data_IF_445846050250
#
_entry.id   IF_445846050250
#
_cell.length_a   1.000
_cell.length_b   1.000
_cell.length_c   1.000
_cell.angle_alpha   90.00
_cell.angle_beta   90.00
_cell.angle_gamma   90.00
#
_symmetry.space_group_name_H-M   'P 1'
#
loop_
_entity.id
_entity.type
_entity.pdbx_description
1 polymer ?
#
# COMPACT_ATOMS: atom_id res chain seq x y z
N UNK A 1 4.62 30.65 -0.60
CA UNK A 1 3.37 30.81 0.74
C UNK A 1 4.00 29.89 1.86
N UNK A 2 3.84 30.41 2.66
CA UNK A 2 5.03 29.89 4.10
C UNK A 2 3.78 29.33 5.02
N UNK A 3 4.11 27.68 5.16
CA UNK A 3 3.20 26.59 5.50
C UNK A 3 3.12 27.07 6.84
N UNK A 4 2.05 26.63 7.79
CA UNK A 4 1.70 26.68 9.12
C UNK A 4 2.68 25.58 10.23
N UNK A 5 3.41 25.69 11.05
CA UNK A 5 4.00 24.28 11.38
C UNK A 5 3.21 22.80 11.88
N UNK A 6 1.49 23.59 12.15
CA UNK A 6 0.59 22.45 12.56
C UNK A 6 0.36 21.37 11.07
N UNK A 7 0.18 22.63 10.06
CA UNK A 7 -0.08 21.85 8.75
C UNK A 7 1.26 20.91 8.08
N UNK A 8 2.55 21.21 8.68
CA UNK A 8 3.38 20.45 8.20
C UNK A 8 3.75 19.26 8.97
N UNK A 9 3.47 19.49 10.46
CA UNK A 9 3.23 18.00 10.68
C UNK A 9 2.52 17.21 10.85
N UNK A 10 0.95 17.30 10.19
CA UNK A 10 -0.36 17.03 10.11
C UNK A 10 0.72 15.89 8.33
N UNK A 11 1.25 16.63 8.10
CA UNK A 11 1.56 15.92 6.46
C UNK A 11 2.77 15.03 6.46
N UNK A 12 3.50 15.28 7.73
CA UNK A 12 4.26 14.43 8.41
C UNK A 12 3.90 12.79 8.88
N UNK A 13 3.10 13.55 9.64
CA UNK A 13 2.22 11.90 10.11
C UNK A 13 1.08 11.31 8.64
N UNK A 14 1.18 11.99 8.04
CA UNK A 14 0.05 11.34 7.11
C UNK A 14 1.08 10.57 5.90
N UNK A 15 1.92 11.43 6.18
CA UNK A 15 2.86 10.53 5.08
C UNK A 15 3.42 9.29 5.68
N UNK A 16 3.85 9.10 7.01
CA UNK A 16 4.25 7.87 7.29
C UNK A 16 3.14 6.83 8.02
N UNK A 17 1.77 7.32 7.87
CA UNK A 17 0.66 6.42 7.83
C UNK A 17 0.62 5.77 6.80
N UNK A 18 0.75 6.56 5.53
CA UNK A 18 0.44 6.23 3.91
C UNK A 18 2.08 5.13 3.88
N UNK A 19 3.62 5.38 4.14
CA UNK A 19 4.32 4.91 4.06
C UNK A 19 4.04 3.41 4.78
N UNK A 20 3.64 3.36 6.05
CA UNK A 20 2.75 1.96 6.61
C UNK A 20 2.24 1.33 6.07
N UNK A 21 1.10 1.83 5.45
CA UNK A 21 0.05 0.82 4.38
C UNK A 21 0.85 0.60 3.21
N UNK A 22 1.81 0.91 2.63
CA UNK A 22 2.78 0.16 1.45
C UNK A 22 3.47 -0.83 2.27
N UNK A 23 3.91 -0.91 3.45
CA UNK A 23 4.79 -1.80 4.53
C UNK A 23 3.50 -2.93 4.01
N UNK A 24 2.61 -2.61 4.93
CA UNK A 24 1.40 -3.28 5.49
C UNK A 24 1.18 -4.58 4.08
N UNK A 25 0.62 -3.72 2.93
CA UNK A 25 0.61 -4.34 1.27
C UNK A 25 1.35 -5.53 1.32
N UNK A 26 2.59 -5.31 1.21
CA UNK A 26 3.35 -6.10 1.42
C UNK A 26 3.32 -7.59 2.40
N UNK A 27 3.74 -7.11 3.53
CA UNK A 27 3.31 -8.08 4.48
C UNK A 27 2.18 -9.11 4.49
N UNK A 28 1.03 -8.62 3.97
CA UNK A 28 -0.51 -9.10 3.54
C UNK A 28 -0.43 -10.09 2.73
N UNK A 29 -0.10 -9.59 1.42
CA UNK A 29 0.45 -10.31 0.11
C UNK A 29 1.61 -11.20 0.03
N UNK A 30 2.44 -11.13 0.70
CA UNK A 30 3.22 -12.14 1.11
C UNK A 30 3.24 -13.02 2.55
N UNK A 31 2.60 -12.59 3.53
CA UNK A 31 2.47 -13.19 4.35
C UNK A 31 1.21 -13.94 4.36
N UNK A 32 0.43 -13.85 3.16
CA UNK A 32 -0.43 -14.83 3.20
C UNK A 32 0.02 -15.92 2.01
N UNK A 33 1.06 -15.85 1.11
CA UNK A 33 1.27 -16.68 0.05
C UNK A 33 1.90 -17.50 0.73
N UNK A 34 2.94 -17.08 1.60
CA UNK A 34 3.88 -17.94 3.03
C UNK A 34 2.86 -18.68 3.48
N UNK A 35 1.65 -18.48 3.93
CA UNK A 35 1.17 -19.03 5.13
C UNK A 35 0.35 -19.90 4.26
N UNK A 36 -0.23 -19.31 3.46
CA UNK A 36 -1.19 -20.26 2.59
C UNK A 36 -0.43 -21.29 1.73
N UNK A 37 0.66 -21.46 1.31
CA UNK A 37 1.19 -22.89 1.06
C UNK A 37 2.20 -23.93 2.09
N UNK A 38 1.26 -23.51 3.24
CA UNK A 38 1.71 -24.36 4.24
C UNK A 38 0.24 -25.39 5.12
N UNK A 39 -0.33 -24.88 4.17
CA UNK A 39 -1.96 -25.60 4.55
C UNK A 39 -2.71 -26.43 4.00
N UNK A 40 -3.44 -27.05 4.62
CA UNK A 40 -4.07 -27.96 3.72
C UNK A 40 -4.92 -26.78 2.83
N UNK A 41 -5.62 -27.14 1.52
CA UNK A 41 -6.16 -26.79 0.35
C UNK A 41 -7.20 -25.91 0.68
N UNK A 42 -8.10 -26.20 1.76
CA UNK A 42 -9.08 -25.15 2.28
C UNK A 42 -8.78 -24.07 2.76
N UNK A 43 -8.23 -24.19 4.00
CA UNK A 43 -7.42 -23.08 4.57
C UNK A 43 -6.42 -22.10 3.96
N UNK A 44 -5.62 -22.68 2.56
CA UNK A 44 -4.22 -22.19 1.61
C UNK A 44 -5.49 -21.34 1.21
N UNK A 45 -6.39 -21.45 0.27
CA UNK A 45 -7.49 -20.78 0.00
C UNK A 45 -8.01 -19.53 0.74
N UNK A 46 -8.91 -19.88 2.34
CA UNK A 46 -9.11 -18.79 3.10
C UNK A 46 -7.64 -17.57 3.33
N UNK A 47 -6.51 -18.10 3.95
CA UNK A 47 -5.70 -17.50 3.83
C UNK A 47 -5.00 -16.39 2.40
N UNK A 48 -5.40 -17.27 1.65
CA UNK A 48 -4.46 -16.09 0.41
C UNK A 48 -6.32 -14.94 -0.19
N UNK A 49 -7.40 -15.30 0.27
CA UNK A 49 -8.45 -14.13 -0.07
C UNK A 49 -7.97 -13.33 0.98
N UNK A 50 -7.87 -13.63 2.21
CA UNK A 50 -7.72 -12.28 3.19
C UNK A 50 -6.70 -11.90 3.38
N UNK A 51 -5.71 -12.76 2.67
CA UNK A 51 -4.18 -11.61 3.06
C UNK A 51 -4.22 -10.92 1.60
N UNK A 52 -5.06 -10.90 0.57
CA UNK A 52 -5.04 -10.04 -0.52
C UNK A 52 -6.16 -8.88 -0.28
N UNK A 53 -7.63 -9.97 0.01
CA UNK A 53 -8.31 -8.71 0.37
C UNK A 53 -7.70 -6.85 1.65
N UNK A 54 -6.76 -7.58 2.17
CA UNK A 54 -6.18 -6.89 2.74
C UNK A 54 -4.97 -5.87 2.71
N UNK A 55 -3.88 -6.55 1.68
CA UNK A 55 -3.48 -5.70 1.23
C UNK A 55 -3.61 -4.90 0.29
N UNK A 56 -4.77 -5.27 -0.37
CA UNK A 56 -5.39 -4.40 -1.72
C UNK A 56 -6.24 -3.52 -0.59
N UNK A 57 -7.31 -2.98 0.29
CA UNK A 57 -7.11 -2.26 1.18
C UNK A 57 -5.95 -1.06 1.70
N UNK A 58 -4.82 -2.08 2.06
CA UNK A 58 -3.99 -1.17 2.74
C UNK A 58 -2.93 -0.74 1.47
N UNK A 59 -3.04 -1.04 0.10
CA UNK A 59 -2.92 -0.53 -0.94
C UNK A 59 -3.49 0.48 -1.44
N UNK A 60 -4.56 0.74 -0.90
CA UNK A 60 -5.72 1.60 -1.80
C UNK A 60 -5.48 2.84 -0.37
N UNK A 61 -5.48 2.63 0.41
CA UNK A 61 -5.30 3.64 1.34
C UNK A 61 -4.14 4.53 1.06
N UNK A 62 -3.14 3.61 0.82
CA UNK A 62 -1.56 4.29 0.72
C UNK A 62 -1.73 5.08 -0.64
N UNK A 63 -1.90 4.72 -1.56
CA UNK A 63 -2.60 5.20 -3.11
C UNK A 63 -3.44 6.98 -2.94
N UNK A 64 -4.67 6.61 -1.98
CA UNK A 64 -5.21 7.74 -1.72
C UNK A 64 -5.18 9.01 -1.39
N UNK A 65 -4.20 8.20 -0.20
CA UNK A 65 -3.33 9.73 0.93
C UNK A 65 -1.47 9.94 0.07
N UNK A 66 -1.15 8.86 -0.86
CA UNK A 66 -0.31 9.98 -1.78
C UNK A 66 -0.94 10.83 -2.94
N UNK A 67 -2.06 10.57 -3.31
CA UNK A 67 -2.69 11.61 -4.59
C UNK A 67 -3.59 12.64 -3.63
N UNK A 68 -3.95 12.49 -2.24
CA UNK A 68 -4.20 13.99 -1.54
C UNK A 68 -2.98 14.63 -0.85
N UNK A 69 -1.92 13.63 -0.78
CA UNK A 69 -0.62 14.13 0.13
C UNK A 69 0.09 14.73 -1.30
N UNK A 70 0.27 14.65 -2.38
CA UNK A 70 0.46 15.31 -3.32
C UNK A 70 -0.21 16.75 -3.85
N UNK A 71 -1.10 16.95 -3.76
CA UNK A 71 -1.65 17.91 -3.99
C UNK A 71 -2.17 19.13 -2.55
N UNK A 72 -2.35 18.15 -1.46
CA UNK A 72 -2.34 19.18 -0.14
C UNK A 72 -1.39 19.71 0.53
N UNK A 73 -0.16 19.18 0.19
CA UNK A 73 1.24 19.54 1.24
C UNK A 73 2.51 19.65 0.18
N UNK A 74 2.86 21.19 -0.88
CA UNK A 74 3.83 21.17 -1.82
C UNK A 74 4.55 20.98 -1.14
N UNK A 75 5.10 21.41 0.33
CA UNK A 75 6.06 21.29 0.77
C UNK A 75 7.01 19.62 1.23
N UNK A 76 5.93 18.70 1.20
CA UNK A 76 6.38 16.98 1.05
C UNK A 76 5.87 16.20 -0.47
N UNK A 77 5.92 17.37 -1.27
CA UNK A 77 5.18 16.65 -2.63
C UNK A 77 6.25 15.40 -2.80
N UNK A 78 7.42 15.09 -2.88
CA UNK A 78 8.69 14.20 -3.26
C UNK A 78 7.97 13.49 -2.69
N UNK A 79 7.90 12.98 -1.39
CA UNK A 79 7.46 12.34 -0.27
C UNK A 79 6.50 11.29 -0.66
N UNK A 80 5.30 12.29 -1.17
CA UNK A 80 3.98 11.80 -1.08
C UNK A 80 3.85 10.58 -2.47
N UNK A 81 5.00 11.31 -3.85
CA UNK A 81 4.87 11.10 -5.02
C UNK A 81 5.98 9.68 -4.63
N UNK A 82 6.78 9.63 -4.29
CA UNK A 82 7.80 8.73 -3.42
C UNK A 82 6.48 7.41 -2.81
N UNK A 83 5.90 7.82 -2.24
CA UNK A 83 4.45 6.76 -1.95
C UNK A 83 3.83 5.71 -2.89
N UNK A 84 3.20 6.72 -3.89
CA UNK A 84 2.24 6.92 -5.02
C UNK A 84 3.45 5.78 -5.83
N UNK A 85 4.42 6.02 -6.24
CA UNK A 85 5.18 5.04 -7.23
C UNK A 85 5.78 3.90 -6.37
N UNK A 86 5.87 3.42 -4.73
CA UNK A 86 6.01 2.11 -4.13
C UNK A 86 4.33 1.74 -4.08
N UNK A 87 3.00 2.67 -3.99
CA UNK A 87 2.39 1.95 -3.97
C UNK A 87 1.27 1.06 -5.13
N UNK A 88 1.93 2.20 -6.09
CA UNK A 88 1.93 1.40 -7.78
C UNK A 88 2.51 -0.27 -7.58
N UNK A 89 4.26 0.27 -7.04
CA UNK A 89 4.94 -0.75 -7.91
C UNK A 89 4.45 -2.18 -7.25
N UNK A 90 4.17 -2.01 -5.58
CA UNK A 90 3.44 -2.76 -4.69
C UNK A 90 2.44 -3.29 -4.63
N UNK A 91 1.54 -2.82 -6.06
CA UNK A 91 0.10 -3.02 -6.09
C UNK A 91 -0.33 -4.90 -6.38
N UNK A 92 -1.03 -5.19 -5.16
CA UNK A 92 -1.12 -6.76 -5.54
C UNK A 92 -2.21 -7.26 -6.71
N UNK A 93 -2.77 -5.97 -7.22
CA UNK A 93 -3.70 -6.13 -8.14
C UNK A 93 -2.71 -6.09 -9.62
N UNK A 94 -2.10 -5.36 -9.71
CA UNK A 94 -1.15 -5.35 -10.93
C UNK A 94 -0.17 -6.80 -11.02
N UNK A 95 0.12 -7.17 -9.95
CA UNK A 95 1.24 -8.42 -9.84
C UNK A 95 -0.11 -9.44 -10.13
N UNK A 96 -1.36 -9.47 -9.78
CA UNK A 96 -2.03 -10.68 -10.35
C UNK A 96 -2.45 -10.84 -11.97
N UNK A 97 -2.47 -9.27 -12.63
CA UNK A 97 -2.54 -8.92 -13.69
C UNK A 97 -1.33 -9.45 -14.41
N UNK A 98 -0.30 -8.99 -13.63
CA UNK A 98 0.98 -9.60 -14.58
C UNK A 98 1.16 -11.37 -14.08
N UNK A 99 1.12 -11.82 -13.05
CA UNK A 99 0.84 -13.38 -13.26
C UNK A 99 -0.07 -13.89 -14.03
N UNK A 100 -1.38 -13.46 -14.40
CA UNK A 100 -2.42 -13.64 -15.28
C UNK A 100 -2.17 -13.99 -16.85
N UNK A 101 -1.21 -12.80 -17.13
CA UNK A 101 -0.50 -12.43 -18.72
C UNK A 101 0.33 -13.38 -18.84
N UNK A 102 1.44 -13.99 -17.70
CA UNK A 102 2.30 -15.07 -17.78
C UNK A 102 2.47 -16.22 -17.75
N UNK A 103 0.95 -16.36 -16.94
CA UNK A 103 0.60 -17.78 -17.25
C UNK A 103 -0.24 -18.32 -18.04
#
# INVERSE_FOLDING_TARGET
>A
MIMSARRLSTGRTLFWVALACVALTLVFFLGAFLAGNSLAPRGAVTVLVVGLILSVVASLVALILGIAGTVAFPALRGRYVLVLLLAIVTSPLLWLLFFALLG
#
